data_IF_483177265543
#
_entry.id   IF_483177265543
#
_cell.length_a   1.000
_cell.length_b   1.000
_cell.length_c   1.000
_cell.angle_alpha   90.00
_cell.angle_beta   90.00
_cell.angle_gamma   90.00
#
_symmetry.space_group_name_H-M   'P 1'
#
loop_
_entity.id
_entity.type
_entity.pdbx_description
1 polymer ?
#
# COMPACT_ATOMS: atom_id res chain seq x y z
N UNK A 1 -0.48 -1.68 -25.26
CA UNK A 1 -1.53 -1.69 -23.93
C UNK A 1 -0.01 -1.08 -22.62
N UNK A 2 -0.65 -0.43 -22.20
CA UNK A 2 -0.26 0.79 -21.15
C UNK A 2 -0.61 -0.49 -20.37
N UNK A 3 0.74 -1.04 -19.24
CA UNK A 3 0.41 -2.33 -17.95
C UNK A 3 0.17 -0.62 -17.21
N UNK A 4 -1.29 -0.22 -16.87
CA UNK A 4 -1.26 0.12 -16.00
C UNK A 4 -0.83 0.17 -14.72
N UNK A 5 -0.14 1.14 -14.24
CA UNK A 5 1.07 0.98 -12.94
C UNK A 5 -0.26 0.60 -11.92
N UNK A 6 0.74 -0.80 -11.31
CA UNK A 6 0.03 -1.59 -10.24
C UNK A 6 -0.27 -0.45 -9.05
N UNK A 7 -1.18 -0.33 -8.62
CA UNK A 7 -1.46 0.30 -7.73
C UNK A 7 -0.64 -0.19 -6.38
N UNK A 8 -0.44 -1.36 -6.30
CA UNK A 8 0.49 -1.89 -4.98
C UNK A 8 1.28 -1.55 -4.98
N UNK A 9 2.41 -1.85 -5.72
CA UNK A 9 3.99 -1.26 -5.22
C UNK A 9 4.46 -0.12 -5.26
N UNK A 10 3.64 0.82 -6.04
CA UNK A 10 3.99 2.12 -5.73
C UNK A 10 3.42 2.21 -3.79
N UNK A 11 2.10 1.99 -3.77
CA UNK A 11 1.44 2.02 -2.62
C UNK A 11 2.33 1.83 -1.48
N UNK A 12 3.08 0.38 -1.36
CA UNK A 12 3.27 -0.18 -0.19
C UNK A 12 4.99 0.22 -0.31
N UNK A 13 5.46 0.99 -1.13
CA UNK A 13 6.89 1.78 -1.68
C UNK A 13 6.96 2.97 -1.02
N UNK A 14 5.67 3.74 -1.09
CA UNK A 14 5.50 5.19 -0.47
C UNK A 14 5.21 5.10 1.19
N UNK A 15 4.50 4.05 1.68
CA UNK A 15 4.07 3.60 3.24
C UNK A 15 5.88 3.31 3.79
N UNK A 16 6.81 2.46 2.76
CA UNK A 16 8.00 2.01 3.10
C UNK A 16 8.84 3.47 3.43
N UNK A 17 9.18 3.71 2.43
CA UNK A 17 9.86 5.15 2.13
C UNK A 17 9.65 5.55 3.48
N UNK A 18 8.23 6.43 3.62
CA UNK A 18 8.44 7.71 4.95
C UNK A 18 7.83 6.31 5.94
N UNK A 19 8.26 5.26 6.17
CA UNK A 19 8.25 4.60 7.71
C UNK A 19 6.83 5.40 8.02
N UNK A 20 5.42 4.89 7.28
CA UNK A 20 3.87 5.39 7.88
C UNK A 20 3.70 4.41 8.59
N UNK A 21 3.37 4.48 10.08
CA UNK A 21 2.10 3.09 10.43
C UNK A 21 0.89 3.18 9.98
N UNK A 22 1.08 1.63 9.79
CA UNK A 22 -0.08 0.38 8.74
C UNK A 22 -1.00 0.17 9.84
N UNK A 23 -2.19 -0.21 9.80
CA UNK A 23 -3.04 -1.44 10.17
C UNK A 23 -2.97 -1.97 9.22
N UNK A 24 -2.75 -3.53 8.93
CA UNK A 24 -3.06 -4.69 8.42
C UNK A 24 -4.67 -5.35 8.67
N UNK A 25 -5.23 -5.17 8.20
CA UNK A 25 -6.32 -6.21 8.75
C UNK A 25 -6.46 -7.83 7.65
N UNK A 26 -6.16 -8.42 8.06
CA UNK A 26 -6.51 -9.85 7.81
C UNK A 26 -8.02 -10.55 7.79
N UNK A 27 -8.33 -11.01 6.41
CA UNK A 27 -8.90 -11.51 6.27
C UNK A 27 -9.71 -12.86 7.18
N UNK A 28 -9.24 -13.15 8.61
CA UNK A 28 -10.24 -13.56 9.38
C UNK A 28 -10.32 -12.27 10.44
N UNK A 29 -10.26 -11.36 10.10
CA UNK A 29 -10.57 -10.07 10.72
C UNK A 29 -9.41 -9.32 12.11
N UNK A 30 -8.33 -10.36 11.99
CA UNK A 30 -7.46 -10.12 12.81
C UNK A 30 -6.89 -8.48 12.43
N UNK A 31 -6.43 -7.89 13.15
CA UNK A 31 -5.65 -6.70 13.23
C UNK A 31 -4.39 -6.82 13.58
N UNK A 32 -3.60 -6.38 12.46
CA UNK A 32 -1.77 -6.39 12.90
C UNK A 32 -1.11 -4.82 12.69
N UNK A 33 -0.19 -4.24 13.69
CA UNK A 33 -0.29 -2.62 13.38
C UNK A 33 1.50 -3.03 13.81
N UNK A 34 2.47 -2.08 12.78
CA UNK A 34 3.79 -1.87 12.65
C UNK A 34 3.97 -0.87 10.96
N UNK A 35 4.99 -0.76 11.25
CA UNK A 35 5.44 0.06 10.10
C UNK A 35 5.67 -1.70 8.33
N UNK A 36 6.12 -1.12 7.45
CA UNK A 36 6.07 -1.79 6.09
C UNK A 36 7.77 -1.93 6.16
N UNK A 37 8.40 -3.07 6.81
CA UNK A 37 9.84 -2.77 6.57
C UNK A 37 10.37 -3.09 5.01
N UNK A 38 9.92 -4.62 4.59
CA UNK A 38 10.09 -4.92 3.02
C UNK A 38 9.06 -5.32 2.84
N UNK A 39 8.49 -5.75 1.30
CA UNK A 39 7.64 -6.68 0.63
C UNK A 39 7.98 -7.02 -0.57
N UNK A 40 7.20 -8.40 -1.16
CA UNK A 40 7.80 -8.63 -2.68
C UNK A 40 6.39 -9.16 -3.20
N UNK A 41 6.67 -9.76 -3.95
CA UNK A 41 5.42 -9.95 -5.10
C UNK A 41 4.29 -10.73 -3.98
N UNK A 42 4.62 -11.41 -3.09
CA UNK A 42 3.93 -12.31 -1.88
C UNK A 42 3.36 -12.06 -0.47
N UNK A 43 4.58 -11.33 0.09
CA UNK A 43 4.94 -11.28 1.28
C UNK A 43 4.97 -9.58 1.32
N UNK A 44 4.87 -8.97 2.79
CA UNK A 44 4.92 -8.04 3.65
C UNK A 44 5.87 -8.18 4.52
N UNK A 45 6.76 -7.50 4.72
CA UNK A 45 7.56 -7.99 6.58
C UNK A 45 7.29 -6.73 7.20
N UNK A 46 6.35 -6.82 7.83
CA UNK A 46 5.61 -5.98 9.23
C UNK A 46 6.66 -5.51 10.43
N UNK A 47 7.24 -4.14 10.44
CA UNK A 47 7.64 -4.24 12.00
C UNK A 47 6.82 -3.49 12.80
N UNK A 48 7.07 -4.18 13.89
CA UNK A 48 6.84 -3.64 15.49
C UNK A 48 8.10 -3.69 16.20
N UNK A 49 7.69 -4.48 17.57
CA UNK A 49 8.49 -5.25 18.26
C UNK A 49 9.38 -6.03 17.73
N UNK A 50 8.92 -6.95 16.81
CA UNK A 50 9.87 -7.81 16.05
C UNK A 50 9.15 -7.86 14.64
N UNK A 51 9.67 -8.11 13.31
CA UNK A 51 9.97 -8.33 12.46
C UNK A 51 8.98 -9.55 12.11
N UNK A 52 8.09 -9.51 11.57
CA UNK A 52 7.12 -10.49 11.10
C UNK A 52 6.79 -10.84 9.56
N UNK A 53 6.67 -11.95 9.08
CA UNK A 53 6.24 -12.08 7.43
C UNK A 53 4.86 -12.39 7.60
N UNK A 54 4.37 -11.47 6.53
CA UNK A 54 2.59 -11.55 6.40
C UNK A 54 2.34 -12.12 4.88
N UNK A 55 1.72 -12.87 4.90
CA UNK A 55 1.51 -12.88 2.99
C UNK A 55 0.32 -12.56 2.69
N UNK A 56 0.08 -12.04 1.69
CA UNK A 56 -0.75 -11.06 1.27
C UNK A 56 -2.12 -11.87 0.46
N UNK A 57 -2.19 -13.51 0.52
CA UNK A 57 -3.44 -13.92 0.48
C UNK A 57 -4.19 -13.38 1.50
N UNK A 58 -3.28 -13.40 2.97
CA UNK A 58 -4.14 -13.03 4.13
C UNK A 58 -4.77 -11.90 4.52
N UNK A 59 -4.67 -10.93 3.76
CA UNK A 59 -4.44 -9.60 3.72
C UNK A 59 -5.69 -9.01 3.07
N UNK A 60 -6.93 -8.64 3.76
CA UNK A 60 -8.00 -7.79 3.43
C UNK A 60 -7.56 -6.63 3.25
N UNK A 61 -7.09 -5.46 4.00
CA UNK A 61 -6.77 -4.26 3.32
C UNK A 61 -5.51 -3.81 4.46
N UNK A 62 -4.92 -3.05 4.03
CA UNK A 62 -4.00 -2.20 4.33
C UNK A 62 -4.35 -0.84 4.70
N UNK A 63 -4.47 -0.37 5.68
CA UNK A 63 -4.93 1.43 6.29
C UNK A 63 -3.92 2.39 6.58
N UNK A 64 -3.10 2.84 6.09
CA UNK A 64 -2.34 4.04 6.58
C UNK A 64 -2.61 4.97 7.74
N UNK A 65 -2.03 5.42 8.71
CA UNK A 65 -2.03 6.11 9.62
C UNK A 65 -2.18 7.73 9.53
N UNK A 66 -1.48 7.83 8.10
CA UNK A 66 -1.62 8.91 7.68
C UNK A 66 -1.61 8.88 5.80
N UNK A 67 -1.97 9.75 4.60
CA UNK A 67 -1.80 9.42 3.71
C UNK A 67 -0.09 10.03 3.12
N UNK A 68 0.32 9.29 2.32
CA UNK A 68 1.44 9.60 1.80
C UNK A 68 1.80 10.77 1.09
N UNK A 69 2.46 11.53 1.44
CA UNK A 69 2.65 12.62 0.38
C UNK A 69 2.59 13.07 -1.39
N UNK A 70 3.16 11.76 -1.52
CA UNK A 70 3.59 11.53 -3.05
C UNK A 70 2.79 9.94 -3.44
N UNK A 71 1.87 9.81 -2.63
CA UNK A 71 0.68 8.95 -3.46
C UNK A 71 -0.67 8.83 -4.43
N UNK A 72 -1.01 9.95 -4.45
CA UNK A 72 -2.39 10.86 -5.27
C UNK A 72 -1.65 10.19 -6.86
N UNK A 73 -2.35 9.88 -6.89
CA UNK A 73 -2.30 9.04 -8.68
C UNK A 73 -2.89 10.10 -8.94
N UNK A 74 -1.56 10.54 -10.49
CA UNK A 74 -1.67 11.74 -10.93
C UNK A 74 -2.65 11.66 -12.14
N UNK A 75 -3.71 10.54 -12.32
CA UNK A 75 -4.69 10.57 -13.75
C UNK A 75 -5.68 10.80 -13.47
N UNK A 76 -5.94 11.73 -12.29
CA UNK A 76 -7.53 12.03 -12.06
C UNK A 76 -7.76 13.60 -12.77
N UNK A 77 -6.28 13.93 -13.13
CA UNK A 77 -6.41 15.55 -13.73
C UNK A 77 -6.24 15.33 -15.68
N UNK A 78 -5.89 14.19 -15.78
CA UNK A 78 -5.53 14.09 -17.18
C UNK A 78 -7.21 13.36 -18.26
N UNK A 79 -8.12 12.77 -17.04
CA UNK A 79 -9.36 11.56 -18.20
C UNK A 79 -10.47 13.16 -18.11
N UNK A 80 -10.23 14.35 -17.39
CA UNK A 80 -11.31 15.21 -17.80
C UNK A 80 -10.91 16.28 -18.53
N UNK A 81 -9.50 16.60 -18.81
CA UNK A 81 -9.69 16.88 -20.34
C UNK A 81 -9.50 16.34 -21.38
N UNK A 82 -9.39 15.41 -22.00
CA UNK A 82 -9.94 14.76 -22.97
C UNK A 82 -11.22 14.55 -23.06
N UNK A 83 -12.22 14.89 -21.82
CA UNK A 83 -13.81 14.75 -22.05
C UNK A 83 -14.45 16.29 -22.70
N UNK A 84 -13.38 17.51 -22.33
CA UNK A 84 -13.27 19.02 -23.04
C UNK A 84 -13.42 18.84 -24.49
N UNK A 85 -12.89 17.64 -25.27
CA UNK A 85 -12.74 18.09 -26.89
C UNK A 85 -13.89 17.30 -27.63
#
# INVERSE_FOLDING_TARGET
>A
MAKGQTLQDPFLNALRRERIPVSIYLVNGIKLQGQIESFDQFVVLLKNTVSQMVYKHAISTVVPARIPQNYLPQQAGEDMAEIED
#
